data_IF_360068554145
#
_entry.id   IF_360068554145
#
_cell.length_a   1.000
_cell.length_b   1.000
_cell.length_c   1.000
_cell.angle_alpha   90.00
_cell.angle_beta   90.00
_cell.angle_gamma   90.00
#
_symmetry.space_group_name_H-M   'P 1'
#
loop_
_entity.id
_entity.type
_entity.pdbx_description
1 polymer ?
#
# COMPACT_ATOMS: atom_id res chain seq x y z
N UNK A 1 7.83 3.33 7.72
CA UNK A 1 6.84 3.09 6.79
C UNK A 1 7.03 1.27 7.03
N UNK A 2 6.34 1.20 7.02
CA UNK A 2 6.13 -0.70 6.94
C UNK A 2 5.28 -1.42 6.10
N UNK A 3 3.83 -0.63 6.07
CA UNK A 3 2.56 -1.06 5.09
C UNK A 3 1.93 0.18 5.31
N UNK A 4 1.45 0.18 3.97
CA UNK A 4 0.25 1.30 3.07
C UNK A 4 -0.99 0.53 2.93
N UNK A 5 -2.33 0.30 2.76
CA UNK A 5 -3.41 -0.08 2.57
C UNK A 5 -4.43 0.70 1.87
N UNK A 6 -5.12 1.30 1.00
CA UNK A 6 -6.56 2.09 1.02
C UNK A 6 -6.86 1.34 0.04
N UNK A 7 -8.36 2.27 0.98
CA UNK A 7 -9.95 2.05 0.46
C UNK A 7 -10.13 3.85 -0.30
N UNK A 8 -9.93 3.04 -1.70
CA UNK A 8 -10.21 4.19 -2.67
C UNK A 8 -11.45 5.15 -2.79
N UNK A 9 -12.67 3.97 -2.88
CA UNK A 9 -14.02 4.38 -2.98
C UNK A 9 -13.97 5.43 -1.67
N UNK A 10 -13.64 5.01 -0.80
CA UNK A 10 -14.13 6.13 0.58
C UNK A 10 -12.86 7.18 1.30
N UNK A 11 -11.77 6.73 0.19
CA UNK A 11 -10.36 7.99 0.42
C UNK A 11 -9.77 7.72 1.98
N UNK A 12 -9.70 6.39 2.15
CA UNK A 12 -9.21 6.03 3.57
C UNK A 12 -7.77 5.57 3.15
N UNK A 13 -6.32 5.90 3.81
CA UNK A 13 -5.49 5.08 4.33
C UNK A 13 -5.29 4.66 5.51
N UNK A 14 -5.08 3.18 5.23
CA UNK A 14 -4.01 2.80 6.45
C UNK A 14 -2.54 2.54 6.63
N UNK A 15 -1.97 2.72 7.60
CA UNK A 15 -0.73 3.13 7.81
C UNK A 15 0.00 1.98 8.70
N UNK A 16 0.85 1.12 8.46
CA UNK A 16 1.38 0.63 9.57
C UNK A 16 3.04 1.45 9.81
N UNK A 17 3.87 1.68 11.03
CA UNK A 17 4.74 2.52 11.33
C UNK A 17 5.40 1.49 12.43
N UNK A 18 6.81 1.22 11.87
CA UNK A 18 7.73 0.15 13.07
C UNK A 18 8.56 0.85 13.15
N UNK A 19 8.81 0.80 14.32
CA UNK A 19 10.08 1.16 14.91
C UNK A 19 10.91 -0.48 15.57
N UNK A 20 12.31 -0.46 15.05
CA UNK A 20 12.97 -1.71 15.08
C UNK A 20 13.79 -1.99 16.75
N UNK A 21 13.93 -0.59 16.96
CA UNK A 21 14.69 -0.21 17.95
C UNK A 21 14.06 -0.79 19.13
N UNK A 22 12.91 0.11 19.44
CA UNK A 22 12.10 0.15 20.55
C UNK A 22 11.08 -1.32 20.43
N UNK A 23 11.27 -2.11 19.21
CA UNK A 23 10.02 -3.23 19.14
C UNK A 23 9.00 -2.45 19.08
N UNK A 24 8.22 -1.43 18.36
CA UNK A 24 6.96 -1.52 18.32
C UNK A 24 6.71 -1.05 16.76
N UNK A 25 4.82 -1.46 16.78
CA UNK A 25 4.19 -1.07 16.21
C UNK A 25 3.25 0.17 15.93
N UNK A 26 2.95 1.03 15.52
CA UNK A 26 2.09 2.01 15.64
C UNK A 26 1.28 2.24 13.95
N UNK A 27 0.14 2.18 14.03
CA UNK A 27 -0.91 1.95 13.34
C UNK A 27 -1.78 3.07 12.80
N UNK A 28 -2.15 3.93 11.47
CA UNK A 28 -2.64 5.36 11.20
C UNK A 28 -3.56 4.75 10.75
N UNK A 29 -4.77 6.16 10.46
CA UNK A 29 -5.29 6.04 9.54
C UNK A 29 -5.60 7.76 8.90
N UNK A 30 -5.55 8.01 7.59
CA UNK A 30 -5.88 9.27 6.98
C UNK A 30 -7.15 9.30 5.90
N UNK A 31 -7.53 10.15 6.29
CA UNK A 31 -9.16 10.35 5.08
C UNK A 31 -7.87 11.55 4.49
N UNK A 32 -8.26 11.02 3.28
CA UNK A 32 -7.15 11.55 2.21
C UNK A 32 -8.30 13.13 1.79
N UNK A 33 -9.65 13.21 1.61
CA UNK A 33 -10.39 14.44 1.48
C UNK A 33 -9.85 15.48 2.04
N UNK A 34 -9.97 15.33 3.15
CA UNK A 34 -9.40 16.36 4.58
C UNK A 34 -7.49 16.18 5.26
N UNK A 35 -6.99 15.66 4.75
CA UNK A 35 -5.79 15.07 5.28
C UNK A 35 -6.17 14.67 6.99
N UNK A 36 -7.20 14.67 7.82
CA UNK A 36 -7.08 14.24 8.63
C UNK A 36 -6.28 12.82 8.71
N UNK A 37 -5.15 12.99 9.86
CA UNK A 37 -4.29 12.02 10.11
C UNK A 37 -4.84 11.44 11.93
N UNK A 38 -5.04 9.96 12.13
CA UNK A 38 -5.42 9.62 13.58
C UNK A 38 -4.31 8.05 14.01
N UNK A 39 -4.23 7.93 15.39
CA UNK A 39 -3.93 6.86 15.47
C UNK A 39 -4.66 6.30 16.13
N UNK A 40 -4.33 4.81 15.91
CA UNK A 40 -5.47 3.27 16.26
C UNK A 40 -5.45 3.60 17.84
N UNK A 41 -6.33 3.53 18.51
CA UNK A 41 -6.13 3.32 20.22
C UNK A 41 -6.06 2.05 20.45
N UNK A 42 -4.46 1.64 20.47
CA UNK A 42 -4.08 0.47 21.14
C UNK A 42 -3.91 0.23 22.53
N UNK A 43 -4.69 -1.05 23.01
CA UNK A 43 -4.62 -1.10 24.34
C UNK A 43 -3.65 -1.69 24.92
N UNK A 44 -2.83 -2.69 24.07
CA UNK A 44 -1.66 -3.69 24.06
C UNK A 44 -0.48 -3.42 24.34
N UNK A 45 0.30 -3.77 25.60
CA UNK A 45 1.68 -3.40 25.35
C UNK A 45 2.57 -3.95 24.66
N UNK A 46 2.20 -5.20 23.53
CA UNK A 46 3.26 -5.39 23.05
C UNK A 46 2.49 -5.10 21.20
N UNK A 47 2.39 -4.04 20.94
CA UNK A 47 1.86 -3.65 19.73
C UNK A 47 3.00 -4.16 18.53
N UNK A 48 4.11 -5.19 18.63
CA UNK A 48 4.97 -5.47 17.71
C UNK A 48 4.74 -6.88 16.68
N UNK A 49 3.96 -7.09 17.41
CA UNK A 49 3.39 -8.56 17.60
C UNK A 49 2.20 -8.77 16.63
N UNK A 50 1.48 -6.89 16.42
CA UNK A 50 0.28 -7.20 15.66
C UNK A 50 0.85 -6.31 14.03
N UNK A 51 0.34 -6.71 13.32
CA UNK A 51 0.25 -6.37 11.35
C UNK A 51 -1.21 -5.55 10.86
N UNK A 52 -1.34 -4.86 9.75
CA UNK A 52 -2.09 -4.26 9.37
C UNK A 52 -2.69 -5.24 7.96
N UNK A 53 -3.78 -5.78 8.06
CA UNK A 53 -4.22 -6.48 6.51
C UNK A 53 -4.48 -5.26 5.69
N UNK A 54 -5.92 -4.41 6.47
CA UNK A 54 -6.10 -4.19 5.23
C UNK A 54 -7.33 -2.60 6.29
N UNK A 55 -7.75 -1.23 4.54
CA UNK A 55 -8.80 -0.68 5.19
C UNK A 55 -10.14 -1.28 4.46
N UNK A 56 -11.25 -1.38 5.04
CA UNK A 56 -12.23 -0.95 3.89
C UNK A 56 -13.89 -0.69 4.47
N UNK A 57 -14.38 -0.03 4.09
CA UNK A 57 -16.02 0.62 4.71
C UNK A 57 -15.96 1.69 5.77
N UNK A 58 -14.75 2.09 6.00
CA UNK A 58 -13.73 2.86 6.93
C UNK A 58 -13.85 1.63 8.24
N UNK A 59 -13.34 0.91 8.13
CA UNK A 59 -12.63 -0.27 9.13
C UNK A 59 -11.38 -0.51 8.83
N UNK A 60 -10.54 -0.13 9.87
CA UNK A 60 -9.13 -1.02 9.60
C UNK A 60 -8.70 -2.29 10.19
N UNK A 61 -8.52 -3.16 9.36
CA UNK A 61 -8.26 -4.53 10.11
C UNK A 61 -6.65 -4.59 10.49
N UNK A 62 -6.78 -5.11 11.62
CA UNK A 62 -5.12 -5.51 11.67
C UNK A 62 -4.92 -7.19 12.68
N UNK A 63 -4.05 -7.86 12.15
CA UNK A 63 -3.98 -9.49 12.70
C UNK A 63 -3.17 -9.56 13.91
N UNK A 64 -3.16 -10.44 14.95
CA UNK A 64 -1.63 -11.04 15.46
C UNK A 64 -1.33 -12.39 14.53
N UNK A 65 -0.04 -12.85 15.27
CA UNK A 65 0.69 -13.85 15.38
C UNK A 65 0.04 -15.30 15.36
N UNK A 66 -0.31 -16.05 15.09
CA UNK A 66 -0.37 -17.67 15.61
C UNK A 66 1.10 -18.46 15.81
N UNK A 67 1.27 -19.37 14.61
CA UNK A 67 2.57 -19.95 14.58
C UNK A 67 3.41 -18.98 13.79
N UNK A 68 4.49 -18.51 14.53
CA UNK A 68 5.25 -17.14 14.63
C UNK A 68 6.49 -17.79 13.82
N UNK A 69 6.88 -19.16 13.45
CA UNK A 69 7.21 -19.83 12.90
C UNK A 69 6.96 -20.17 11.20
N UNK A 70 5.99 -20.10 11.29
CA UNK A 70 4.93 -20.70 9.71
C UNK A 70 4.56 -18.82 9.26
N UNK A 71 4.54 -17.71 9.86
CA UNK A 71 4.07 -16.73 9.57
C UNK A 71 2.85 -16.54 9.51
N UNK A 72 2.11 -17.37 10.26
CA UNK A 72 0.35 -17.31 10.52
C UNK A 72 -0.03 -16.44 10.90
N UNK A 73 -0.81 -15.51 10.60
CA UNK A 73 -1.57 -14.62 10.63
C UNK A 73 -2.47 -15.17 11.29
N UNK A 74 -2.97 -14.56 12.02
CA UNK A 74 -4.15 -15.14 13.48
C UNK A 74 -4.55 -14.19 14.10
N UNK A 75 -5.91 -13.84 14.26
CA UNK A 75 -7.01 -13.27 14.83
C UNK A 75 -7.16 -12.15 13.84
N UNK A 76 -8.72 -11.31 13.64
CA UNK A 76 -9.15 -9.66 12.94
C UNK A 76 -9.76 -9.08 14.09
N UNK A 77 -9.10 -7.88 14.23
CA UNK A 77 -9.40 -7.14 15.30
C UNK A 77 -9.82 -5.83 13.99
N UNK A 78 -11.23 -4.90 14.20
CA UNK A 78 -11.47 -4.35 13.69
C UNK A 78 -11.25 -2.91 14.38
N UNK A 79 -11.23 -1.90 13.60
CA UNK A 79 -11.17 -0.49 14.45
C UNK A 79 -11.85 0.20 13.54
N UNK A 80 -12.37 1.61 14.04
CA UNK A 80 -13.28 2.42 13.20
C UNK A 80 -12.38 3.80 12.96
N UNK A 81 -11.86 3.94 11.22
CA UNK A 81 -11.16 4.38 10.59
C UNK A 81 -10.95 5.98 11.27
N UNK A 82 -12.54 6.32 11.42
CA UNK A 82 -12.63 8.02 11.62
C UNK A 82 -12.50 8.23 13.30
N UNK A 83 -12.37 7.08 14.18
CA UNK A 83 -12.50 7.26 15.47
C UNK A 83 -10.84 6.48 16.26
N UNK A 84 -10.36 5.25 15.54
CA UNK A 84 -9.33 4.85 16.37
C UNK A 84 -9.84 3.50 17.37
N UNK A 85 -10.73 3.71 17.42
CA UNK A 85 -11.71 3.04 18.63
C UNK A 85 -12.03 1.65 17.83
N UNK A 86 -11.61 0.63 18.84
CA UNK A 86 -11.68 -0.53 18.63
C UNK A 86 -13.44 -1.16 18.33
N UNK A 87 -13.84 -1.68 17.44
CA UNK A 87 -15.25 -2.37 17.01
C UNK A 87 -15.56 -3.57 17.56
N UNK A 88 -14.49 -4.59 17.24
CA UNK A 88 -15.27 -6.11 17.43
C UNK A 88 -13.42 -6.43 17.09
N UNK A 89 -13.78 -7.94 17.25
CA UNK A 89 -12.52 -8.72 17.36
C UNK A 89 -12.97 -10.32 17.02
N UNK A 90 -12.17 -11.02 15.95
CA UNK A 90 -12.59 -12.31 15.85
C UNK A 90 -10.82 -12.82 16.08
N UNK A 91 -11.08 -13.78 17.65
CA UNK A 91 -9.82 -14.20 17.35
C UNK A 91 -9.12 -15.53 17.11
N UNK A 92 -9.88 -16.21 16.39
CA UNK A 92 -9.98 -17.52 16.03
C UNK A 92 -9.43 -17.24 14.41
N UNK A 93 -10.09 -16.64 13.46
CA UNK A 93 -10.25 -16.29 12.78
C UNK A 93 -8.85 -15.63 11.48
N UNK A 94 -8.47 -15.98 10.42
CA UNK A 94 -7.52 -15.54 9.71
C UNK A 94 -8.01 -14.50 8.63
N UNK A 95 -7.59 -13.61 8.22
CA UNK A 95 -7.83 -12.59 7.25
C UNK A 95 -7.93 -13.40 5.97
N UNK A 96 -8.72 -13.38 4.84
CA UNK A 96 -8.17 -13.81 3.36
C UNK A 96 -8.22 -12.38 2.61
N UNK A 97 -9.54 -12.20 2.78
CA UNK A 97 -9.43 -10.66 1.60
C UNK A 97 -10.63 -9.67 1.89
N UNK A 98 -10.67 -8.21 1.45
CA UNK A 98 -12.05 -7.89 1.32
C UNK A 98 -12.62 -7.77 0.21
N UNK A 99 -14.33 -8.35 0.15
CA UNK A 99 -15.28 -7.76 -0.79
C UNK A 99 -16.04 -6.63 -0.17
N UNK A 100 -16.89 -6.22 -1.47
CA UNK A 100 -17.93 -5.32 -1.51
C UNK A 100 -18.21 -4.73 -0.11
N UNK A 101 -19.14 -6.18 0.38
CA UNK A 101 -19.94 -6.29 1.34
C UNK A 101 -18.99 -6.61 2.72
N UNK A 102 -18.18 -6.77 2.64
CA UNK A 102 -17.29 -6.79 3.81
C UNK A 102 -15.61 -7.64 4.05
N UNK A 103 -15.48 -8.19 4.87
CA UNK A 103 -14.38 -9.21 5.17
C UNK A 103 -14.11 -10.92 4.80
N UNK A 104 -13.70 -11.50 4.11
CA UNK A 104 -13.64 -12.93 3.88
C UNK A 104 -12.14 -13.26 5.38
N UNK A 105 -12.64 -14.42 5.21
CA UNK A 105 -12.18 -14.96 6.92
C UNK A 105 -12.19 -16.39 7.20
N UNK A 106 -11.48 -17.16 7.09
CA UNK A 106 -11.39 -18.61 7.51
C UNK A 106 -11.09 -18.75 8.89
N UNK A 107 -11.42 -20.01 9.61
CA UNK A 107 -10.99 -20.69 10.54
C UNK A 107 -9.66 -21.36 10.74
N UNK A 108 -8.59 -20.82 11.83
CA UNK A 108 -7.18 -21.71 11.72
C UNK A 108 -7.23 -22.78 11.68
N UNK A 109 -8.07 -23.05 13.08
CA UNK A 109 -7.93 -24.72 13.24
C UNK A 109 -8.82 -25.59 12.58
N UNK A 110 -9.66 -25.66 11.39
CA UNK A 110 -10.41 -25.98 10.58
C UNK A 110 -9.36 -26.27 8.94
N UNK A 111 -9.79 -27.26 8.36
CA UNK A 111 -9.31 -27.69 6.92
C UNK A 111 -10.08 -26.37 6.09
N UNK A 112 -8.58 -26.02 5.44
CA UNK A 112 -8.29 -24.44 4.87
C UNK A 112 -9.19 -25.12 3.82
N UNK A 113 -10.52 -24.76 3.88
CA UNK A 113 -11.98 -24.80 2.49
C UNK A 113 -12.97 -24.27 2.21
N UNK A 114 -13.23 -23.78 3.93
CA UNK A 114 -14.43 -23.20 3.97
C UNK A 114 -13.94 -21.50 4.52
N UNK A 115 -14.48 -20.55 3.81
CA UNK A 115 -14.32 -18.99 4.07
C UNK A 115 -15.97 -18.43 4.66
N UNK A 116 -15.97 -17.74 5.24
CA UNK A 116 -16.62 -17.08 5.60
C UNK A 116 -16.86 -15.32 5.23
N UNK A 117 -17.71 -14.76 5.26
CA UNK A 117 -17.91 -13.08 5.07
C UNK A 117 -18.58 -12.87 6.23
N UNK A 118 -17.45 -11.94 6.98
CA UNK A 118 -17.87 -10.91 7.36
C UNK A 118 -18.39 -9.44 7.88
N UNK A 119 -19.50 -9.23 7.80
CA UNK A 119 -19.68 -7.68 7.82
C UNK A 119 -18.82 -7.28 8.42
N UNK A 120 -18.70 -5.73 7.78
CA UNK A 120 -17.34 -4.95 8.33
C UNK A 120 -17.89 -4.06 9.87
N UNK A 121 -19.15 -3.61 10.27
CA UNK A 121 -19.36 -2.92 11.60
C UNK A 121 -19.13 -3.71 12.80
N UNK A 122 -20.12 -5.11 12.49
CA UNK A 122 -20.16 -5.32 14.17
C UNK A 122 -19.07 -6.81 13.47
N UNK A 123 -18.87 -7.41 12.56
CA UNK A 123 -17.80 -8.67 12.48
C UNK A 123 -18.66 -10.06 12.80
N UNK A 124 -19.80 -9.98 12.50
CA UNK A 124 -21.28 -10.66 12.42
C UNK A 124 -20.71 -11.41 10.96
N UNK A 125 -20.57 -12.51 10.86
CA UNK A 125 -20.71 -13.79 10.23
C UNK A 125 -22.57 -13.50 9.63
N UNK A 126 -22.58 -13.19 7.89
CA UNK A 126 -23.39 -13.28 7.34
C UNK A 126 -23.67 -14.29 5.82
N UNK A 127 -22.53 -14.88 5.84
CA UNK A 127 -22.44 -15.96 4.91
C UNK A 127 -21.23 -17.13 5.12
N UNK A 128 -21.40 -18.42 5.18
CA UNK A 128 -20.78 -19.37 5.57
C UNK A 128 -20.20 -20.10 4.21
N UNK A 129 -20.07 -21.07 4.36
CA UNK A 129 -19.02 -22.35 3.23
C UNK A 129 -18.97 -21.64 2.18
N UNK A 130 -18.15 -20.28 1.76
CA UNK A 130 -17.93 -19.85 0.45
C UNK A 130 -16.58 -20.77 0.15
N UNK A 131 -16.51 -21.29 -0.90
CA UNK A 131 -15.44 -21.83 -1.66
C UNK A 131 -14.21 -20.97 -1.93
N UNK A 132 -12.76 -21.24 -1.79
CA UNK A 132 -12.09 -20.84 -1.75
C UNK A 132 -11.89 -20.00 -3.07
N UNK A 133 -12.22 -20.76 -4.37
CA UNK A 133 -12.43 -20.13 -6.13
C UNK A 133 -13.34 -18.78 -6.06
N UNK A 134 -14.18 -19.06 -5.16
CA UNK A 134 -15.85 -18.19 -5.31
C UNK A 134 -14.87 -16.96 -4.40
N UNK A 135 -13.87 -17.43 -3.57
CA UNK A 135 -13.74 -15.98 -2.45
C UNK A 135 -12.68 -15.54 -3.22
N UNK A 136 -11.65 -15.97 -4.21
CA UNK A 136 -10.87 -15.49 -4.72
C UNK A 136 -11.47 -14.46 -5.98
N UNK A 137 -12.53 -14.97 -6.86
CA UNK A 137 -13.26 -14.29 -7.34
C UNK A 137 -13.75 -13.10 -6.99
N UNK A 138 -14.39 -13.22 -5.39
CA UNK A 138 -15.09 -11.72 -5.27
C UNK A 138 -13.99 -11.55 -4.84
N UNK A 139 -12.89 -11.12 -4.68
CA UNK A 139 -11.81 -10.44 -4.00
C UNK A 139 -11.50 -9.65 -5.07
N UNK A 140 -11.13 -10.45 -5.88
CA UNK A 140 -10.23 -9.76 -7.58
C UNK A 140 -11.70 -8.74 -8.18
N UNK A 141 -12.42 -8.94 -8.44
CA UNK A 141 -13.94 -8.54 -9.04
C UNK A 141 -13.85 -6.95 -7.92
N UNK A 142 -13.94 -7.19 -6.59
CA UNK A 142 -13.92 -5.56 -5.65
C UNK A 142 -12.49 -5.21 -5.62
N UNK A 143 -11.02 -5.69 -6.05
CA UNK A 143 -9.82 -5.00 -6.18
C UNK A 143 -9.81 -4.25 -7.22
N UNK A 144 -10.82 -4.68 -8.57
CA UNK A 144 -10.69 -3.75 -9.66
C UNK A 144 -11.40 -2.89 -9.60
N UNK A 145 -12.39 -2.75 -8.78
CA UNK A 145 -13.65 -1.69 -8.65
C UNK A 145 -12.93 -0.64 -7.63
N UNK A 146 -12.23 -1.26 -6.49
CA UNK A 146 -11.37 -0.50 -5.45
C UNK A 146 -10.06 0.53 -5.53
N UNK A 147 -9.74 -0.59 -6.66
CA UNK A 147 -8.67 0.45 -6.91
C UNK A 147 -8.46 1.01 -8.55
N UNK A 148 -9.27 1.27 -9.33
CA UNK A 148 -9.85 1.89 -10.68
C UNK A 148 -9.91 2.95 -10.73
N UNK A 149 -9.86 3.72 -9.75
CA UNK A 149 -9.49 5.22 -9.96
C UNK A 149 -7.75 5.51 -9.58
N UNK A 150 -7.27 4.77 -9.17
CA UNK A 150 -6.09 4.53 -8.83
C UNK A 150 -4.94 4.11 -9.99
N UNK A 151 -3.90 5.37 -10.00
CA UNK A 151 -2.90 5.10 -10.80
C UNK A 151 -1.88 4.31 -10.74
N UNK A 152 -1.06 3.32 -10.83
CA UNK A 152 0.31 3.03 -10.49
C UNK A 152 0.97 2.93 -11.70
N UNK A 153 1.99 3.41 -11.84
CA UNK A 153 3.25 3.58 -12.58
C UNK A 153 3.53 1.93 -13.62
N UNK A 154 3.82 2.93 -14.62
CA UNK A 154 4.35 0.76 -15.41
C UNK A 154 6.08 1.17 -14.88
N UNK A 155 6.62 0.04 -14.60
CA UNK A 155 7.33 -0.64 -14.55
C UNK A 155 7.89 -0.74 -16.20
N UNK A 156 9.07 0.28 -16.42
CA UNK A 156 10.00 -0.46 -17.56
C UNK A 156 11.35 -0.62 -17.18
N UNK A 157 11.85 -2.00 -17.94
CA UNK A 157 13.48 -2.34 -17.60
C UNK A 157 14.42 -1.60 -18.69
N UNK A 158 16.11 -1.76 -18.84
CA UNK A 158 16.83 -1.32 -19.55
C UNK A 158 16.77 -2.57 -20.62
N UNK A 159 17.12 -1.95 -21.71
CA UNK A 159 17.00 -3.03 -23.22
C UNK A 159 14.92 -3.23 -23.55
N UNK A 160 14.53 -2.11 -22.70
CA UNK A 160 12.85 -1.90 -23.32
C UNK A 160 13.19 -0.84 -24.15
N UNK A 161 12.07 -0.58 -25.76
CA UNK A 161 12.01 0.28 -25.92
C UNK A 161 11.47 1.47 -25.48
N UNK A 162 10.53 1.38 -24.62
CA UNK A 162 9.99 2.91 -23.75
C UNK A 162 10.72 3.30 -22.31
N UNK A 163 11.65 2.19 -22.34
CA UNK A 163 12.72 2.41 -20.98
C UNK A 163 14.09 3.73 -21.99
N UNK A 164 14.05 2.88 -23.06
CA UNK A 164 15.24 3.66 -23.79
C UNK A 164 14.86 5.56 -23.45
N UNK A 165 13.46 5.38 -24.37
CA UNK A 165 12.83 6.68 -24.65
C UNK A 165 12.68 7.79 -23.39
N UNK A 166 12.22 7.30 -22.69
CA UNK A 166 11.98 7.96 -21.11
C UNK A 166 13.58 8.12 -20.65
N UNK A 167 15.08 7.12 -21.02
CA UNK A 167 15.83 7.70 -20.26
C UNK A 167 16.76 8.65 -21.07
N UNK A 168 15.98 8.68 -23.14
CA UNK A 168 16.84 10.01 -23.60
C UNK A 168 16.14 11.23 -23.23
N UNK A 169 15.02 11.38 -23.05
CA UNK A 169 14.65 12.73 -22.05
C UNK A 169 14.89 12.64 -21.00
N UNK A 170 15.25 11.77 -20.01
CA UNK A 170 15.03 12.37 -18.81
C UNK A 170 17.03 12.79 -18.78
N UNK A 171 17.77 12.19 -19.68
CA UNK A 171 19.59 12.31 -20.00
C UNK A 171 19.24 13.96 -20.21
N UNK A 172 18.40 14.40 -21.34
CA UNK A 172 18.33 15.56 -22.12
C UNK A 172 18.15 16.85 -20.84
N UNK A 173 16.79 16.35 -20.10
CA UNK A 173 16.12 17.70 -19.29
C UNK A 173 16.83 17.49 -17.79
N UNK A 174 17.40 16.35 -17.21
CA UNK A 174 17.93 16.42 -16.17
C UNK A 174 19.54 16.03 -15.98
N UNK A 175 20.31 16.00 -17.21
CA UNK A 175 21.68 15.82 -17.50
C UNK A 175 22.32 14.60 -16.26
N UNK A 176 21.30 13.20 -16.20
CA UNK A 176 21.71 11.90 -15.63
C UNK A 176 21.61 10.44 -16.20
N UNK A 177 22.09 9.83 -15.76
CA UNK A 177 22.04 8.67 -16.90
C UNK A 177 21.41 7.40 -16.35
N UNK A 178 20.31 7.64 -15.99
CA UNK A 178 18.97 6.76 -15.81
C UNK A 178 19.69 4.68 -16.25
N UNK A 179 19.35 3.96 -15.57
CA UNK A 179 20.05 2.93 -15.32
C UNK A 179 18.74 1.97 -14.56
N UNK A 180 19.00 -0.35 -15.16
CA UNK A 180 18.33 -1.04 -14.59
C UNK A 180 16.82 -0.87 -14.91
N UNK A 181 15.90 0.25 -14.85
CA UNK A 181 14.90 0.62 -14.50
C UNK A 181 14.63 1.85 -14.10
N UNK A 182 12.85 2.09 -14.75
CA UNK A 182 12.11 3.21 -14.33
C UNK A 182 10.70 3.16 -14.36
N UNK A 183 10.11 3.51 -13.51
CA UNK A 183 8.64 3.26 -13.16
C UNK A 183 8.06 5.04 -14.09
N UNK A 184 7.01 4.80 -14.71
CA UNK A 184 6.33 5.98 -15.38
C UNK A 184 4.72 6.24 -15.45
N UNK A 185 4.23 7.12 -15.37
CA UNK A 185 2.85 7.65 -15.32
C UNK A 185 2.55 8.78 -15.74
N UNK A 186 1.34 8.85 -16.33
CA UNK A 186 0.95 9.91 -17.32
C UNK A 186 -0.25 10.48 -16.71
N UNK A 187 -0.61 11.64 -16.34
CA UNK A 187 -1.82 12.20 -16.17
C UNK A 187 -2.13 13.48 -17.17
N UNK A 188 -3.50 13.99 -17.21
CA UNK A 188 -3.63 14.92 -17.78
C UNK A 188 -3.04 16.42 -17.61
N UNK A 189 -2.34 16.63 -16.87
CA UNK A 189 -0.94 17.69 -17.00
C UNK A 189 0.25 17.59 -15.99
N UNK A 190 0.93 16.30 -15.96
CA UNK A 190 2.18 15.98 -16.06
C UNK A 190 2.72 14.38 -15.94
N UNK A 191 3.58 14.67 -16.70
CA UNK A 191 4.30 13.17 -16.38
C UNK A 191 5.13 12.85 -15.02
N UNK A 192 5.12 11.72 -14.42
CA UNK A 192 5.15 11.51 -13.45
C UNK A 192 6.77 10.15 -13.80
N UNK A 193 8.05 10.32 -13.45
CA UNK A 193 8.83 9.14 -13.35
C UNK A 193 9.98 8.30 -12.35
N UNK A 194 9.92 7.56 -11.66
CA UNK A 194 10.90 7.41 -10.83
C UNK A 194 11.91 6.97 -11.68
N UNK A 195 13.33 6.94 -11.42
CA UNK A 195 14.36 6.59 -12.23
C UNK A 195 15.46 6.37 -10.85
N UNK A 196 16.75 5.19 -11.54
CA UNK A 196 17.46 5.16 -10.87
C UNK A 196 19.10 5.65 -11.85
N UNK A 197 19.88 5.90 -10.60
CA UNK A 197 21.26 6.24 -11.18
C UNK A 197 22.50 5.40 -10.30
N UNK A 198 23.46 5.37 -10.87
CA UNK A 198 24.58 4.65 -9.98
C UNK A 198 25.23 5.88 -9.02
N UNK A 199 25.19 5.25 -8.02
CA UNK A 199 25.94 6.13 -6.38
C UNK A 199 27.29 5.74 -5.99
N UNK A 200 27.76 4.16 -6.95
CA UNK A 200 28.42 3.56 -6.34
C UNK A 200 28.74 1.87 -6.61
N UNK A 201 29.57 1.32 -6.44
CA UNK A 201 29.57 -0.11 -7.10
C UNK A 201 28.75 -0.96 -6.68
N UNK A 202 27.79 -1.36 -7.28
CA UNK A 202 26.53 -2.14 -7.24
C UNK A 202 25.49 -1.45 -6.45
N UNK A 203 25.33 0.04 -6.32
CA UNK A 203 24.66 0.79 -5.54
C UNK A 203 24.05 1.69 -6.69
N UNK A 204 22.84 1.94 -6.14
CA UNK A 204 21.66 3.03 -6.85
C UNK A 204 20.86 3.60 -5.98
N UNK A 205 20.97 5.25 -6.22
CA UNK A 205 19.82 6.26 -5.67
C UNK A 205 18.65 6.03 -6.62
N UNK A 206 17.39 6.07 -6.14
CA UNK A 206 16.02 5.89 -6.43
C UNK A 206 15.66 7.58 -6.69
N UNK A 207 15.38 8.26 -7.98
CA UNK A 207 14.69 9.51 -7.93
C UNK A 207 13.54 9.51 -8.42
N UNK A 208 12.33 10.77 -8.09
CA UNK A 208 11.29 10.73 -8.45
C UNK A 208 11.22 12.38 -9.12
N UNK A 209 10.60 12.11 -10.72
CA UNK A 209 10.71 13.50 -10.93
C UNK A 209 9.66 13.57 -11.64
N UNK A 210 8.56 15.21 -11.70
CA UNK A 210 7.45 15.67 -11.83
C UNK A 210 7.83 16.48 -13.21
N UNK A 211 7.05 16.43 -14.07
CA UNK A 211 7.26 17.15 -15.75
C UNK A 211 5.86 17.69 -15.71
N UNK A 212 5.32 18.95 -16.11
CA UNK A 212 4.55 19.12 -16.86
C UNK A 212 4.42 18.52 -18.17
N UNK A 213 3.55 18.63 -18.89
CA UNK A 213 3.44 18.45 -20.53
C UNK A 213 3.89 19.10 -21.46
N UNK A 214 4.57 20.19 -21.49
CA UNK A 214 5.56 20.61 -22.16
C UNK A 214 7.22 20.55 -21.65
N UNK A 215 7.36 19.55 -20.54
CA UNK A 215 8.76 19.54 -20.37
C UNK A 215 8.94 20.31 -19.43
N UNK A 216 8.72 21.09 -18.65
CA UNK A 216 9.31 21.61 -17.48
C UNK A 216 9.37 21.23 -16.13
N UNK A 217 10.34 20.69 -15.69
CA UNK A 217 10.38 20.27 -14.81
C UNK A 217 10.06 20.91 -12.90
N UNK A 218 8.94 20.28 -12.23
CA UNK A 218 8.52 20.70 -11.09
C UNK A 218 9.41 20.20 -9.59
N UNK A 219 9.04 19.31 -9.98
CA UNK A 219 9.56 18.47 -8.58
C UNK A 219 10.77 17.55 -9.45
N UNK A 220 11.79 17.16 -8.54
CA UNK A 220 12.90 16.18 -8.27
C UNK A 220 13.60 15.86 -6.91
N UNK A 221 13.33 14.49 -6.42
CA UNK A 221 13.29 14.27 -5.25
C UNK A 221 14.25 12.77 -5.15
N UNK A 222 15.03 12.68 -4.05
CA UNK A 222 15.95 11.80 -4.24
C UNK A 222 15.08 10.73 -3.23
N UNK A 223 14.39 9.43 -3.61
CA UNK A 223 13.56 8.60 -2.74
C UNK A 223 14.51 7.81 -1.95
N UNK A 224 15.39 7.13 -2.20
CA UNK A 224 15.91 6.35 -1.38
C UNK A 224 17.40 6.11 -2.52
N UNK A 225 18.87 6.58 -1.22
CA UNK A 225 19.94 6.12 -1.71
C UNK A 225 20.82 5.02 -1.69
N UNK A 226 21.91 4.84 -2.35
CA UNK A 226 22.59 3.48 -2.33
C UNK A 226 21.87 2.52 -1.82
N UNK A 227 20.91 2.17 -2.88
CA UNK A 227 20.24 0.77 -2.20
C UNK A 227 20.51 -0.08 -3.10
N UNK A 228 20.29 -1.65 -2.93
CA UNK A 228 21.06 -2.75 -3.87
C UNK A 228 20.37 -3.66 -4.91
N UNK A 229 18.79 -2.42 -5.52
CA UNK A 229 18.19 -3.01 -6.39
C UNK A 229 17.08 -2.14 -6.37
N UNK A 230 16.11 -2.15 -7.59
CA UNK A 230 14.99 -1.57 -7.76
C UNK A 230 13.76 -1.79 -7.04
N UNK A 231 12.99 -1.02 -7.18
CA UNK A 231 11.31 -1.33 -6.32
C UNK A 231 10.81 -1.57 -7.67
N UNK A 232 9.38 -1.27 -6.79
CA UNK A 232 7.89 -1.15 -8.02
C UNK A 232 6.89 -0.79 -6.92
N UNK A 233 5.85 0.07 -7.77
CA UNK A 233 4.59 0.91 -7.05
C UNK A 233 5.64 1.71 -6.67
N UNK A 234 6.83 2.16 -6.40
CA UNK A 234 7.59 3.18 -5.78
C UNK A 234 6.64 4.43 -5.59
N UNK A 235 5.56 4.83 -6.13
CA UNK A 235 4.86 6.29 -6.46
C UNK A 235 3.84 5.63 -6.77
N UNK A 236 2.33 6.02 -6.33
CA UNK A 236 0.86 5.89 -6.95
C UNK A 236 0.35 7.46 -6.76
N UNK A 237 -0.78 7.92 -7.98
CA UNK A 237 -1.61 8.98 -8.11
C UNK A 237 -2.86 8.79 -8.04
N UNK A 238 -3.94 8.82 -7.09
CA UNK A 238 -4.95 9.26 -6.55
C UNK A 238 -5.85 10.64 -6.40
N UNK A 239 -7.26 10.53 -6.29
CA UNK A 239 -7.64 11.99 -6.14
C UNK A 239 -6.87 13.13 -6.89
N UNK A 240 -6.37 12.97 -8.21
CA UNK A 240 -5.19 14.11 -8.73
C UNK A 240 -3.97 14.66 -7.66
N UNK A 241 -3.37 13.46 -6.43
CA UNK A 241 -2.83 13.70 -5.76
C UNK A 241 -1.45 12.69 -6.10
N UNK A 242 -0.25 12.93 -5.86
CA UNK A 242 1.07 11.93 -6.00
C UNK A 242 1.50 12.01 -5.26
N UNK A 243 1.30 10.36 -4.18
CA UNK A 243 2.16 9.31 -3.09
C UNK A 243 3.37 8.89 -3.43
N UNK A 244 3.89 9.04 -2.55
CA UNK A 244 5.08 8.27 -2.36
C UNK A 244 5.65 8.09 -1.19
N UNK A 245 6.85 6.87 -0.79
CA UNK A 245 7.88 7.29 0.29
C UNK A 245 9.17 7.17 0.25
N UNK A 246 9.40 8.34 1.20
CA UNK A 246 10.84 8.74 1.11
C UNK A 246 11.52 8.37 2.19
N UNK A 247 12.58 7.51 1.97
CA UNK A 247 13.65 6.81 2.39
C UNK A 247 13.38 5.94 3.37
N UNK A 248 12.31 4.89 2.86
CA UNK A 248 11.09 4.51 3.92
C UNK A 248 10.99 5.04 5.50
N UNK A 249 11.02 6.19 5.49
CA UNK A 249 10.42 6.63 6.99
C UNK A 249 9.59 7.76 6.68
N UNK A 250 9.40 8.62 5.67
CA UNK A 250 8.78 9.60 5.08
C UNK A 250 7.51 9.60 4.16
N UNK A 251 6.66 9.56 4.31
CA UNK A 251 5.24 9.51 3.10
C UNK A 251 5.08 10.97 2.59
N UNK A 252 5.07 10.98 1.54
CA UNK A 252 5.04 12.53 1.15
C UNK A 252 3.66 12.79 0.08
N UNK A 253 3.14 13.64 0.07
CA UNK A 253 1.76 13.81 -1.02
C UNK A 253 1.95 15.15 -1.73
N UNK A 254 1.95 15.32 -2.74
CA UNK A 254 1.47 16.44 -3.73
C UNK A 254 0.29 16.34 -4.25
N UNK A 255 -0.81 17.70 -5.02
CA UNK A 255 -1.22 18.03 -5.68
C UNK A 255 -0.31 17.82 -7.02
N UNK A 256 -1.63 17.33 -8.14
CA UNK A 256 -0.97 17.25 -9.24
C UNK A 256 -1.29 18.81 -10.16
#
# INVERSE_FOLDING_TARGET
>A
MWRIRLDAPNGWLALEVRDADLLQARFYTLHLPDAQLLELELHDLNTWWLGLEDVHGQVVYLHGYGDRKLGQHKGIRAFAADTGKALWQQPELAFYGVEERGVLAYNITEAPGELLLLESGYGKTVQNDIGQKEAADRVQRYHEHRFGAVQYPHLYREGEAYFEQVRDFLVQELDCEPVSALEYAETDTCLVVSYYCKSGENKLDNFLAVFDLNGFLHLNELLAGAIDGVGSDTFFIFMRNLYFVQNKTTWKAYSL
#
